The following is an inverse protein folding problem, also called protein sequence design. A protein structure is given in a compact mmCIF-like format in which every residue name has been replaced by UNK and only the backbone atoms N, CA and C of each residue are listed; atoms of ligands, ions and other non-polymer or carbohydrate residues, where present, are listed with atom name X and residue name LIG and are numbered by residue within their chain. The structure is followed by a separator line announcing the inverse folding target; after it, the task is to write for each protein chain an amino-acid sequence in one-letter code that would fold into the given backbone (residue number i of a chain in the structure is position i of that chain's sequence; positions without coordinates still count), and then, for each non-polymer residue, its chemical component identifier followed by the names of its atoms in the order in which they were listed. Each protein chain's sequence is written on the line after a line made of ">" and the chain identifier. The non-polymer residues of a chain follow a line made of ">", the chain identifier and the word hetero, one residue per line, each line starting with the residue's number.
data_IF_230779583427
#
_entry.id   IF_230779583427
#
_cell.length_a   1.000
_cell.length_b   1.000
_cell.length_c   1.000
_cell.angle_alpha   90.00
_cell.angle_beta   90.00
_cell.angle_gamma   90.00
#
_symmetry.space_group_name_H-M   'P 1'
#
loop_
_entity.id
_entity.type
_entity.pdbx_description
1 polymer ?
#
# COMPACT_ATOMS: atom_id res chain seq x y z
N UNK A 1 9.35 -18.69 7.03
CA UNK A 1 9.19 -18.19 6.15
C UNK A 1 9.50 -18.56 5.36
N UNK A 2 7.71 -19.00 4.85
CA UNK A 2 7.28 -19.70 3.96
C UNK A 2 7.18 -19.64 2.29
N UNK A 3 7.18 -20.72 2.08
CA UNK A 3 7.16 -20.55 0.26
C UNK A 3 5.85 -20.03 -0.20
N UNK A 4 5.08 -19.79 0.68
CA UNK A 4 3.74 -18.46 -0.12
C UNK A 4 4.08 -17.31 0.23
N UNK A 5 5.36 -17.11 0.82
CA UNK A 5 5.66 -15.39 1.23
C UNK A 5 6.69 -15.19 -0.34
N UNK A 6 7.38 -16.03 -0.42
CA UNK A 6 7.98 -16.17 -1.78
C UNK A 6 7.39 -15.82 -3.00
N UNK A 7 6.25 -16.34 -3.04
CA UNK A 7 5.19 -16.85 -4.12
C UNK A 7 4.18 -15.43 -4.28
N UNK A 8 3.65 -14.49 -3.23
CA UNK A 8 2.98 -13.81 -3.44
C UNK A 8 3.79 -12.08 -3.16
N UNK A 9 5.11 -12.04 -3.21
CA UNK A 9 6.18 -11.11 -3.68
C UNK A 9 5.71 -9.76 -2.37
N UNK A 10 4.90 -10.31 -1.44
CA UNK A 10 5.06 -9.21 -0.39
C UNK A 10 5.05 -10.00 0.59
N UNK A 11 6.07 -10.15 1.25
CA UNK A 11 6.16 -10.50 2.96
C UNK A 11 5.23 -10.04 3.71
N UNK A 12 4.34 -10.34 4.72
CA UNK A 12 3.43 -10.39 5.48
C UNK A 12 4.35 -9.67 6.62
N UNK A 13 3.49 -8.52 6.64
CA UNK A 13 4.04 -7.27 7.90
C UNK A 13 3.90 -8.02 9.49
N UNK A 14 4.63 -7.71 10.12
CA UNK A 14 4.50 -7.62 11.67
C UNK A 14 3.09 -6.91 11.67
N UNK A 15 2.74 -6.98 13.10
CA UNK A 15 1.57 -7.05 13.83
C UNK A 15 1.43 -5.22 13.99
N UNK A 16 2.52 -4.88 14.03
CA UNK A 16 2.13 -3.10 14.11
C UNK A 16 2.84 -2.51 13.02
N UNK A 17 3.33 -3.45 11.56
CA UNK A 17 3.94 -2.57 10.85
C UNK A 17 2.57 -1.58 9.71
N UNK A 18 3.34 -0.40 9.27
CA UNK A 18 2.68 0.93 8.96
C UNK A 18 2.42 0.47 6.92
N UNK A 19 1.86 0.44 6.62
CA UNK A 19 1.59 1.13 5.21
C UNK A 19 2.42 2.21 4.82
N UNK A 20 3.47 2.65 4.14
CA UNK A 20 3.75 3.61 4.24
C UNK A 20 4.07 3.93 2.40
N UNK A 21 3.82 5.38 1.46
CA UNK A 21 3.35 6.03 0.41
C UNK A 21 5.14 6.28 0.41
N UNK A 22 5.79 6.12 -0.79
CA UNK A 22 7.21 6.78 -1.02
C UNK A 22 6.81 7.37 -2.18
N UNK A 23 6.54 9.00 -1.75
CA UNK A 23 5.99 9.99 -2.15
C UNK A 23 6.80 10.71 -3.10
N UNK A 24 7.85 10.28 -3.38
CA UNK A 24 9.00 10.58 -4.60
C UNK A 24 8.73 9.57 -5.61
N UNK A 25 8.32 8.54 -5.79
CA UNK A 25 7.88 7.15 -6.93
C UNK A 25 6.50 7.54 -7.30
N UNK A 26 5.59 8.05 -6.36
CA UNK A 26 4.03 7.88 -6.90
C UNK A 26 3.92 8.73 -7.77
N UNK A 27 3.22 8.06 -8.74
CA UNK A 27 2.68 9.57 -9.86
C UNK A 27 1.37 9.63 -10.03
N UNK A 28 0.99 9.38 -8.87
CA UNK A 28 -0.82 10.25 -8.56
C UNK A 28 -1.64 8.43 -9.44
N UNK A 29 -1.15 7.25 -9.18
CA UNK A 29 -2.19 6.48 -10.35
C UNK A 29 -3.74 6.26 -9.37
N UNK A 30 -3.69 6.77 -8.09
CA UNK A 30 -5.05 6.46 -7.46
C UNK A 30 -5.81 5.11 -7.04
N UNK A 31 -5.12 3.75 -7.30
CA UNK A 31 -5.71 2.08 -7.20
C UNK A 31 -5.32 2.14 -6.15
N UNK A 32 -4.32 2.45 -5.17
CA UNK A 32 -4.43 2.34 -3.48
C UNK A 32 -5.38 3.05 -2.83
N UNK A 33 -5.63 4.22 -3.38
CA UNK A 33 -6.76 5.34 -2.39
C UNK A 33 -8.19 4.62 -2.72
N UNK A 34 -8.23 4.02 -4.08
CA UNK A 34 -9.41 3.28 -4.13
C UNK A 34 -9.72 2.09 -3.61
N UNK A 35 -8.70 1.34 -3.43
CA UNK A 35 -9.07 -0.20 -2.52
C UNK A 35 -8.75 -0.21 -0.93
N UNK A 36 -8.26 1.64 -0.30
CA UNK A 36 -7.86 1.53 0.70
C UNK A 36 -8.71 2.57 1.49
N UNK A 37 -9.86 2.94 0.63
CA UNK A 37 -10.67 3.86 1.56
C UNK A 37 -11.19 3.53 2.50
N UNK A 38 -11.64 4.52 3.69
CA UNK A 38 -10.95 5.68 4.05
C UNK A 38 -9.69 5.65 3.90
N UNK A 39 -9.16 5.10 4.68
CA UNK A 39 -7.58 5.19 5.14
C UNK A 39 -6.25 5.85 4.18
N UNK A 40 -6.99 5.57 2.95
CA UNK A 40 -6.01 6.41 2.21
C UNK A 40 -7.51 6.70 1.56
N UNK A 41 -7.16 8.41 0.65
CA UNK A 41 -7.64 9.13 -0.32
C UNK A 41 -6.93 9.98 -1.44
N UNK A 42 -7.80 10.09 -2.16
CA UNK A 42 -6.77 10.81 -3.46
C UNK A 42 -7.17 12.32 -3.45
N UNK A 43 -5.90 13.20 -3.27
CA UNK A 43 -6.64 14.47 -3.46
C UNK A 43 -7.10 15.09 -4.97
N UNK A 44 -7.13 16.27 -5.06
CA UNK A 44 -7.32 16.86 -6.19
C UNK A 44 -6.42 16.78 -7.51
N UNK A 45 -4.95 15.93 -7.33
CA UNK A 45 -3.95 16.09 -8.05
C UNK A 45 -4.09 14.16 -8.35
N UNK A 46 -4.68 13.31 -7.76
CA UNK A 46 -4.93 12.10 -7.69
C UNK A 46 -3.80 11.23 -6.85
N UNK A 47 -2.91 12.31 -6.06
CA UNK A 47 -2.11 11.76 -5.15
C UNK A 47 -2.45 10.97 -3.86
N UNK A 48 -2.17 9.86 -3.39
CA UNK A 48 -2.65 9.51 -1.83
C UNK A 48 -2.63 10.28 -0.22
N UNK A 49 -3.28 10.78 -0.11
CA UNK A 49 -3.49 11.56 1.55
C UNK A 49 -3.91 10.23 2.51
N UNK A 50 -2.73 9.83 3.24
CA UNK A 50 -2.78 8.95 4.25
C UNK A 50 -3.62 9.73 5.37
N UNK A 51 -4.54 8.74 6.21
CA UNK A 51 -5.05 9.12 6.73
C UNK A 51 -5.31 8.15 8.13
N UNK A 52 -4.77 6.85 7.63
CA UNK A 52 -4.23 5.77 8.96
C UNK A 52 -3.43 4.85 7.80
N UNK A 53 -2.52 4.77 8.41
CA UNK A 53 -1.60 3.75 7.96
C UNK A 53 -1.63 2.25 8.47
N UNK A 54 -2.42 2.04 9.59
CA UNK A 54 -2.54 0.50 10.14
C UNK A 54 -3.87 0.31 9.15
N UNK A 55 -3.46 -0.51 8.02
CA UNK A 55 -4.40 -0.57 7.35
C UNK A 55 -4.41 -2.51 6.98
N UNK A 56 -5.33 -3.60 7.28
CA UNK A 56 -5.58 -4.58 6.99
C UNK A 56 -4.58 -5.37 5.84
N UNK A 57 -3.64 -6.63 6.37
CA UNK A 57 -2.89 -7.12 5.73
C UNK A 57 -2.63 -7.55 4.66
N UNK A 58 -4.35 -8.02 4.72
CA UNK A 58 -4.52 -8.63 2.76
C UNK A 58 -4.29 -7.56 1.82
N UNK A 59 -5.04 -6.91 2.13
CA UNK A 59 -5.46 -5.58 1.80
C UNK A 59 -4.74 -4.63 1.61
N UNK A 60 -3.54 -4.36 2.32
CA UNK A 60 -2.30 -3.39 2.42
C UNK A 60 -1.14 -4.38 0.99
N UNK A 61 -1.07 -5.72 1.85
CA UNK A 61 -0.37 -6.77 0.43
C UNK A 61 -1.02 -6.78 -0.82
N UNK A 62 -2.31 -6.48 -0.97
CA UNK A 62 -2.99 -6.38 -2.59
C UNK A 62 -2.38 -5.01 -2.84
N UNK A 63 -2.50 -3.66 -2.20
CA UNK A 63 -2.43 -2.07 -2.57
C UNK A 63 -0.76 -2.17 -3.04
N UNK A 64 0.17 -3.11 -2.29
CA UNK A 64 1.30 -3.02 -2.75
C UNK A 64 1.45 -3.90 -4.38
N UNK A 65 1.01 -4.73 -4.09
CA UNK A 65 0.94 -5.70 -5.55
C UNK A 65 0.37 -4.53 -6.81
N UNK A 66 -0.43 -3.80 -6.51
CA UNK A 66 -1.17 -3.73 -7.86
C UNK A 66 -1.03 -2.30 -8.02
N UNK A 67 0.01 -1.63 -7.04
CA UNK A 67 0.62 -0.16 -7.05
C UNK A 67 1.68 -0.20 -8.70
N UNK A 68 1.23 0.49 -9.52
CA UNK A 68 2.10 -0.34 -11.11
C UNK A 68 3.59 0.86 -11.09
N UNK A 69 3.64 1.60 -9.80
CA UNK A 69 4.91 2.74 -9.90
C UNK A 69 5.99 1.86 -8.67
N UNK A 70 5.25 1.21 -7.51
CA UNK A 70 5.51 0.31 -6.79
C UNK A 70 6.03 1.12 -5.55
N UNK A 71 5.31 2.11 -5.65
CA UNK A 71 5.49 3.31 -4.50
C UNK A 71 5.10 2.95 -3.03
N UNK A 72 4.41 1.70 -3.04
CA UNK A 72 3.62 0.82 -1.35
C UNK A 72 4.68 0.48 -0.63
N UNK A 73 4.88 0.12 0.57
CA UNK A 73 5.91 -0.67 1.67
C UNK A 73 5.55 -0.69 2.81
N UNK A 74 5.07 -1.98 3.23
CA UNK A 74 5.65 -1.89 4.66
C UNK A 74 6.86 -1.55 5.03
N UNK A 75 6.62 -0.36 6.39
CA UNK A 75 7.30 0.14 7.49
C UNK A 75 7.81 -0.38 8.37
#
# INVERSE_FOLDING_TARGET
>A
MSIRDRLAGVAAPDTDARLAVDRIACEGRGICSELLAPAFTSDEWGYPVVHDEHVDADLGATAIRLCPVRALRWR
#
